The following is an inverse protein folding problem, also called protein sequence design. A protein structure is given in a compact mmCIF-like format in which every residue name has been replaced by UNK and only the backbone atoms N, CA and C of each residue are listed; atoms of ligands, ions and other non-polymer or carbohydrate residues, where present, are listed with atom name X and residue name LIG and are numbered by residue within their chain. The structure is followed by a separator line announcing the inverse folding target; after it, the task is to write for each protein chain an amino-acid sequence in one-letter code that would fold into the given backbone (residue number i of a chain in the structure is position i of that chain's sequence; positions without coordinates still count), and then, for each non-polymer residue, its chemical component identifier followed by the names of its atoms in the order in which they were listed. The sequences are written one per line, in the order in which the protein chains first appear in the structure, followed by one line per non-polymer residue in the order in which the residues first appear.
data_IF_041745535334
#
_entry.id   IF_041745535334
#
_cell.length_a   1.000
_cell.length_b   1.000
_cell.length_c   1.000
_cell.angle_alpha   90.00
_cell.angle_beta   90.00
_cell.angle_gamma   90.00
#
_symmetry.space_group_name_H-M   'P 1'
#
loop_
_entity.id
_entity.type
_entity.pdbx_description
1 polymer ?
#
# COMPACT_ATOMS: atom_id res chain seq x y z
N UNK A 1 1.69 17.51 -10.00
CA UNK A 1 0.89 18.70 -9.85
C UNK A 1 1.20 18.39 -7.99
N UNK A 2 0.67 19.75 -7.65
CA UNK A 2 -0.16 19.72 -6.27
C UNK A 2 -1.22 19.24 -6.04
N UNK A 3 -1.69 18.84 -5.04
CA UNK A 3 -2.55 18.20 -4.43
C UNK A 3 -3.81 19.25 -4.08
N UNK A 4 -3.65 20.18 -3.50
CA UNK A 4 -4.59 20.86 -2.90
C UNK A 4 -5.00 21.10 -1.95
N UNK A 5 -4.38 20.04 -1.55
CA UNK A 5 -4.74 19.50 0.32
C UNK A 5 -3.78 20.28 1.02
N UNK A 6 -4.55 21.27 2.23
CA UNK A 6 -3.88 21.97 3.22
C UNK A 6 -4.08 21.36 4.34
N UNK A 7 -3.26 20.78 5.45
CA UNK A 7 -3.92 20.98 6.45
C UNK A 7 -3.75 22.17 7.23
N UNK A 8 -4.71 22.25 8.25
CA UNK A 8 -4.41 23.45 9.13
C UNK A 8 -3.61 23.70 10.14
N UNK A 9 -3.08 23.18 10.14
CA UNK A 9 -1.14 23.68 10.93
C UNK A 9 -0.69 23.22 10.03
N UNK A 10 0.88 23.95 9.52
CA UNK A 10 1.47 23.89 8.09
C UNK A 10 2.66 22.97 9.01
N UNK A 11 2.45 22.58 10.25
CA UNK A 11 4.10 21.89 10.34
C UNK A 11 3.78 20.33 10.38
N UNK A 12 2.39 19.98 10.47
CA UNK A 12 2.05 18.73 10.42
C UNK A 12 2.13 18.44 9.01
N UNK A 13 2.20 18.66 7.68
CA UNK A 13 2.19 18.57 6.59
C UNK A 13 3.25 19.58 5.13
N UNK A 14 4.11 18.53 5.19
CA UNK A 14 5.04 19.22 3.99
C UNK A 14 4.91 18.57 2.72
N UNK A 15 4.25 19.53 1.25
CA UNK A 15 4.13 18.61 0.40
C UNK A 15 5.23 19.20 -0.32
N UNK A 16 5.91 17.99 -1.64
CA UNK A 16 7.24 17.94 -1.97
C UNK A 16 7.14 17.55 -3.24
N UNK A 17 7.11 18.15 -4.43
CA UNK A 17 6.85 17.91 -5.69
C UNK A 17 8.21 17.27 -6.18
N UNK A 18 7.95 16.38 -6.52
CA UNK A 18 9.32 15.36 -7.37
C UNK A 18 8.62 14.81 -8.65
N UNK A 19 9.38 14.92 -9.29
CA UNK A 19 9.26 14.83 -11.07
C UNK A 19 10.23 13.36 -11.37
N UNK A 20 11.22 13.29 -11.18
CA UNK A 20 12.28 12.10 -11.50
C UNK A 20 11.55 10.78 -10.20
N UNK A 21 10.87 10.07 -10.11
CA UNK A 21 10.74 9.25 -9.46
C UNK A 21 11.69 7.62 -9.22
N UNK A 22 12.40 7.82 -10.23
CA UNK A 22 13.86 7.17 -10.41
C UNK A 22 15.25 7.25 -9.23
N UNK A 23 15.31 8.66 -9.39
CA UNK A 23 16.12 9.82 -8.69
C UNK A 23 15.61 11.06 -7.86
N UNK A 24 15.35 10.85 -6.42
CA UNK A 24 15.28 11.29 -4.95
C UNK A 24 16.47 12.44 -4.80
N UNK A 25 17.36 12.19 -5.61
CA UNK A 25 18.81 13.27 -5.23
C UNK A 25 18.42 14.54 -5.15
N UNK A 26 17.19 15.29 -5.43
CA UNK A 26 16.76 16.64 -5.72
C UNK A 26 16.00 16.78 -4.25
N UNK A 27 15.54 15.39 -3.59
CA UNK A 27 14.32 15.78 -2.56
C UNK A 27 15.12 14.69 -1.33
N UNK A 28 16.34 14.67 -1.21
CA UNK A 28 17.22 13.99 -0.13
C UNK A 28 16.72 14.44 0.89
N UNK A 29 17.07 15.65 1.42
CA UNK A 29 16.29 16.17 2.16
C UNK A 29 15.42 15.72 3.26
N UNK A 30 14.06 15.59 2.49
CA UNK A 30 13.11 15.04 2.97
C UNK A 30 12.93 13.73 3.16
N UNK A 31 13.98 13.02 2.79
CA UNK A 31 13.85 11.48 3.20
C UNK A 31 14.90 11.26 4.52
N UNK A 32 15.18 12.11 5.27
CA UNK A 32 16.35 12.21 6.20
C UNK A 32 15.25 12.22 7.28
N UNK A 33 15.51 11.36 8.67
CA UNK A 33 15.07 11.34 9.39
C UNK A 33 13.50 10.11 9.61
N UNK A 34 13.10 10.24 8.57
CA UNK A 34 12.03 9.58 8.48
C UNK A 34 11.36 8.38 9.03
N UNK A 35 11.01 7.69 9.57
CA UNK A 35 10.06 6.77 10.75
C UNK A 35 9.65 5.92 9.70
N UNK A 36 8.83 6.34 8.76
CA UNK A 36 7.72 5.57 8.09
C UNK A 36 7.84 6.07 6.53
N UNK A 37 7.37 4.81 5.47
CA UNK A 37 7.24 5.40 3.94
C UNK A 37 5.79 4.78 3.27
N UNK A 38 4.98 5.42 3.01
CA UNK A 38 3.93 5.04 2.33
C UNK A 38 4.03 5.04 0.79
N UNK A 39 4.39 3.57 0.32
CA UNK A 39 4.79 3.59 -1.16
C UNK A 39 2.93 3.34 -1.68
N UNK A 40 2.14 3.53 -2.27
CA UNK A 40 0.83 4.19 -2.49
C UNK A 40 0.79 4.14 -4.37
N UNK A 41 1.99 4.52 -4.83
CA UNK A 41 2.11 4.64 -6.58
C UNK A 41 1.31 3.27 -7.16
N UNK A 42 0.49 3.59 -8.24
CA UNK A 42 0.11 2.64 -9.29
C UNK A 42 -0.62 3.28 -10.22
N UNK A 43 -0.33 2.12 -11.29
CA UNK A 43 -1.28 2.85 -12.46
C UNK A 43 -2.07 1.38 -12.99
N UNK A 44 -3.22 1.83 -13.90
CA UNK A 44 -4.17 0.51 -13.85
C UNK A 44 -3.46 -0.27 -15.13
N UNK A 45 -3.93 -1.28 -14.80
CA UNK A 45 -3.25 -2.21 -15.83
C UNK A 45 -3.69 -2.01 -17.49
N UNK A 46 -3.22 -1.75 -18.47
CA UNK A 46 -3.61 -1.65 -20.05
C UNK A 46 -3.59 0.13 -20.45
N UNK A 47 -3.20 0.88 -18.90
CA UNK A 47 -3.44 2.24 -19.20
C UNK A 47 -2.02 3.07 -19.86
N UNK A 48 -0.92 2.01 -20.06
CA UNK A 48 0.34 2.30 -20.34
C UNK A 48 0.86 1.23 -21.37
N UNK A 49 2.42 1.27 -22.24
CA UNK A 49 3.03 0.67 -22.27
C UNK A 49 3.44 -0.54 -22.01
N UNK A 50 3.66 -2.01 -21.72
CA UNK A 50 3.89 -2.93 -20.51
C UNK A 50 4.99 -2.33 -20.30
N UNK A 51 6.51 -1.71 -20.80
CA UNK A 51 7.44 -1.26 -20.30
C UNK A 51 7.30 -0.56 -19.17
N UNK A 52 6.56 0.65 -19.66
CA UNK A 52 6.03 1.98 -18.71
C UNK A 52 5.18 1.53 -17.58
N UNK A 53 4.42 0.37 -17.87
CA UNK A 53 3.61 -0.35 -16.57
C UNK A 53 4.55 -1.05 -15.61
N UNK A 54 5.77 -1.78 -16.22
CA UNK A 54 6.48 -2.21 -15.30
C UNK A 54 7.73 -1.20 -14.93
N UNK A 55 7.98 -0.27 -15.04
CA UNK A 55 8.93 0.73 -14.65
C UNK A 55 8.14 1.07 -13.68
N UNK A 56 6.65 1.48 -13.38
CA UNK A 56 5.93 1.96 -12.72
C UNK A 56 5.55 1.19 -11.39
N UNK A 57 5.70 -0.01 -11.67
CA UNK A 57 5.32 -1.09 -11.01
C UNK A 57 6.16 -1.66 -10.22
N UNK A 58 7.08 -1.36 -10.86
CA UNK A 58 8.44 -2.57 -10.09
C UNK A 58 9.85 -1.59 -9.99
N UNK A 59 10.31 -0.75 -10.83
CA UNK A 59 11.42 -0.43 -10.99
C UNK A 59 10.77 1.16 -9.74
N UNK A 60 10.24 1.91 -9.89
CA UNK A 60 9.49 3.12 -9.26
C UNK A 60 9.59 2.58 -7.91
N UNK A 61 8.96 2.06 -6.96
CA UNK A 61 9.13 1.59 -5.67
C UNK A 61 10.89 1.03 -5.32
N UNK A 62 11.25 0.25 -6.00
CA UNK A 62 12.86 -0.23 -5.66
C UNK A 62 13.57 0.99 -5.49
N UNK A 63 13.71 1.69 -6.78
CA UNK A 63 14.37 3.14 -6.54
C UNK A 63 13.90 4.12 -5.11
N UNK A 64 12.66 3.99 -5.09
CA UNK A 64 11.94 5.04 -3.64
C UNK A 64 13.36 3.57 -2.36
N UNK A 65 12.96 2.70 -1.83
CA UNK A 65 13.29 2.36 -0.92
C UNK A 65 14.59 2.19 -0.90
N UNK A 66 15.65 2.11 -2.00
CA UNK A 66 16.73 2.53 -2.29
C UNK A 66 17.12 4.09 -1.43
N UNK A 67 16.14 5.34 -2.04
CA UNK A 67 16.79 5.97 -1.44
C UNK A 67 16.38 6.09 0.01
N UNK A 68 15.59 5.76 0.68
CA UNK A 68 15.09 6.09 1.69
C UNK A 68 16.19 4.92 2.75
N UNK A 69 16.67 3.70 2.07
CA UNK A 69 17.80 3.24 2.65
C UNK A 69 18.76 4.28 3.28
N UNK A 70 19.36 4.61 2.27
CA UNK A 70 20.30 6.01 1.57
C UNK A 70 20.04 6.81 2.82
N UNK A 71 19.14 7.47 3.47
CA UNK A 71 18.76 8.43 4.13
C UNK A 71 18.15 8.07 5.31
N UNK A 72 17.50 7.22 5.33
CA UNK A 72 16.65 6.93 6.67
C UNK A 72 17.02 5.37 7.01
N UNK A 73 17.29 4.52 7.19
CA UNK A 73 18.28 3.02 7.34
C UNK A 73 17.18 2.29 7.88
N UNK A 74 16.72 2.87 9.03
CA UNK A 74 15.95 1.99 10.20
C UNK A 74 14.41 2.76 9.80
N UNK A 75 13.73 3.38 8.98
CA UNK A 75 12.55 3.65 8.36
C UNK A 75 11.70 2.35 8.05
N UNK A 76 10.33 2.26 8.56
CA UNK A 76 9.54 1.13 7.71
C UNK A 76 9.37 1.24 6.43
N UNK A 77 9.28 0.79 5.17
CA UNK A 77 8.54 0.56 4.12
C UNK A 77 7.63 0.13 4.50
N UNK A 78 6.65 0.44 3.76
CA UNK A 78 5.33 -0.06 3.40
C UNK A 78 4.83 0.13 2.63
N UNK A 79 4.78 -1.40 1.78
CA UNK A 79 4.29 -1.44 -0.17
C UNK A 79 3.09 -1.39 0.03
N UNK A 80 1.96 -1.07 -0.59
CA UNK A 80 0.76 -1.28 -1.33
C UNK A 80 0.51 -1.98 -2.95
N UNK A 81 0.81 -3.58 -2.23
CA UNK A 81 1.56 -4.80 -3.36
C UNK A 81 0.06 -4.73 -4.09
N UNK A 82 -0.33 -6.56 -4.17
CA UNK A 82 -1.36 -6.94 -4.72
C UNK A 82 -1.82 -8.29 -4.17
N UNK A 83 -3.32 -8.70 -3.91
CA UNK A 83 -3.30 -10.16 -3.77
C UNK A 83 -2.51 -11.12 -5.09
N UNK A 84 -1.83 -12.12 -4.28
CA UNK A 84 -1.51 -12.76 -5.22
C UNK A 84 0.14 -12.43 -6.16
N UNK A 85 0.70 -11.48 -5.39
CA UNK A 85 1.84 -11.13 -6.21
C UNK A 85 2.66 -11.77 -5.76
N UNK A 86 3.67 -12.35 -7.25
CA UNK A 86 4.29 -13.31 -7.71
C UNK A 86 6.00 -12.89 -7.36
N UNK A 87 6.53 -13.59 -6.61
CA UNK A 87 8.05 -12.94 -6.43
C UNK A 87 9.11 -13.94 -7.26
N UNK A 88 8.19 -15.14 -7.39
CA UNK A 88 8.95 -15.58 -9.21
C UNK A 88 9.30 -15.28 -10.30
N UNK A 89 8.02 -14.31 -10.19
CA UNK A 89 8.15 -13.50 -11.35
C UNK A 89 7.72 -14.34 -12.52
N UNK A 90 6.95 -15.79 -12.51
CA UNK A 90 6.60 -16.93 -13.68
C UNK A 90 5.15 -15.87 -14.16
N UNK A 91 4.41 -15.34 -13.12
CA UNK A 91 2.94 -15.15 -13.60
C UNK A 91 2.89 -14.76 -14.86
N UNK A 92 1.66 -15.12 -15.94
CA UNK A 92 1.06 -14.43 -16.47
C UNK A 92 0.66 -13.04 -16.19
N UNK A 93 -0.17 -13.16 -15.09
CA UNK A 93 -0.49 -12.08 -14.79
C UNK A 93 0.64 -10.78 -14.55
N UNK A 94 0.71 -9.74 -15.70
CA UNK A 94 1.50 -8.27 -15.76
C UNK A 94 1.61 -7.81 -14.38
N UNK A 95 0.13 -7.71 -13.71
CA UNK A 95 0.12 -7.10 -12.43
C UNK A 95 1.06 -7.84 -11.03
N UNK A 96 0.42 -9.62 -11.26
CA UNK A 96 1.11 -10.12 -10.30
C UNK A 96 2.53 -10.38 -10.33
N UNK A 97 2.93 -10.23 -11.44
CA UNK A 97 4.67 -10.70 -12.00
C UNK A 97 5.21 -9.39 -11.17
N UNK A 98 5.45 -7.86 -11.71
CA UNK A 98 6.00 -6.61 -11.61
C UNK A 98 5.59 -6.28 -10.05
N UNK A 99 4.03 -6.65 -9.67
CA UNK A 99 4.45 -6.36 -7.75
C UNK A 99 4.97 -7.55 -7.19
N UNK A 100 5.10 -8.75 -7.15
CA UNK A 100 5.91 -9.94 -7.58
C UNK A 100 7.54 -9.00 -7.43
N UNK A 101 7.88 -8.70 -8.41
CA UNK A 101 9.20 -8.10 -8.52
C UNK A 101 9.52 -7.13 -8.04
N UNK A 102 8.97 -5.98 -7.59
CA UNK A 102 8.83 -4.57 -6.22
C UNK A 102 8.93 -5.04 -5.17
N UNK A 103 8.46 -6.47 -4.98
CA UNK A 103 8.38 -6.80 -3.33
C UNK A 103 9.91 -7.57 -3.21
N UNK A 104 10.13 -8.68 -4.33
CA UNK A 104 11.68 -8.98 -4.15
C UNK A 104 12.71 -8.09 -4.09
N UNK A 105 12.48 -7.12 -5.08
CA UNK A 105 13.56 -6.43 -5.23
C UNK A 105 13.76 -5.18 -3.66
N UNK A 106 12.70 -5.37 -3.41
CA UNK A 106 12.67 -4.05 -1.76
C UNK A 106 13.41 -5.41 -0.79
N UNK A 107 13.04 -6.56 -0.49
CA UNK A 107 13.72 -7.29 -0.07
C UNK A 107 15.29 -7.35 -0.11
N UNK A 108 15.82 -7.51 -1.25
CA UNK A 108 17.13 -7.50 -1.54
C UNK A 108 17.99 -5.89 -0.72
N UNK A 109 17.19 -4.74 -0.67
CA UNK A 109 17.73 -3.93 -0.28
C UNK A 109 17.94 -3.70 1.00
N UNK A 110 17.31 -4.54 2.25
CA UNK A 110 18.16 -4.94 3.46
C UNK A 110 17.33 -3.73 4.13
N UNK A 111 16.47 -2.90 4.27
CA UNK A 111 15.88 -1.75 5.05
C UNK A 111 15.61 -2.90 6.54
N UNK A 112 15.48 -2.24 7.42
CA UNK A 112 15.22 -2.73 8.82
C UNK A 112 14.15 -3.63 9.13
N UNK A 113 12.85 -2.65 8.45
CA UNK A 113 11.55 -2.91 8.43
C UNK A 113 10.92 -3.32 7.52
N UNK A 114 9.90 -4.01 6.69
CA UNK A 114 9.43 -3.78 5.31
C UNK A 114 7.51 -4.42 5.74
N UNK A 115 6.38 -3.55 5.16
CA UNK A 115 5.22 -4.42 5.03
C UNK A 115 4.79 -4.69 4.01
N UNK A 116 4.13 -5.34 3.45
CA UNK A 116 3.78 -5.45 1.77
C UNK A 116 2.06 -5.90 2.04
N UNK A 117 1.55 -4.90 1.96
CA UNK A 117 -0.26 -5.26 2.35
C UNK A 117 -0.13 -5.57 0.56
N UNK A 118 -0.90 -7.28 0.32
CA UNK A 118 -1.63 -7.69 -0.66
C UNK A 118 -2.85 -7.90 -0.13
N UNK A 119 -3.68 -6.64 -0.50
CA UNK A 119 -5.54 -6.25 -0.45
C UNK A 119 -5.76 -7.52 -1.47
N UNK A 120 -6.86 -7.80 -1.53
CA UNK A 120 -7.72 -7.87 -2.72
C UNK A 120 -8.74 -7.25 -3.07
N UNK A 121 -9.30 -6.94 -4.03
CA UNK A 121 -10.06 -6.10 -4.82
C UNK A 121 -10.87 -4.89 -3.36
N UNK A 122 -10.23 -3.39 -3.64
CA UNK A 122 -9.93 -2.63 -3.36
C UNK A 122 -11.52 -1.70 -3.53
N UNK A 123 -12.30 -1.67 -2.27
CA UNK A 123 -13.88 -0.88 -2.87
C UNK A 123 -13.31 0.47 -2.38
N UNK A 124 -14.06 1.72 -3.34
CA UNK A 124 -13.83 3.25 -2.98
C UNK A 124 -14.54 3.46 -1.73
N UNK A 125 -13.99 3.93 -0.57
CA UNK A 125 -14.98 4.43 0.38
C UNK A 125 -15.77 5.64 -0.04
N UNK A 126 -14.91 6.56 -1.00
CA UNK A 126 -15.54 7.73 -1.93
C UNK A 126 -15.53 7.08 -3.39
N UNK A 127 -16.66 7.58 -4.00
CA UNK A 127 -17.26 7.00 -5.29
C UNK A 127 -16.19 7.89 -6.53
N UNK A 128 -15.34 7.28 -7.33
CA UNK A 128 -14.20 7.55 -7.83
C UNK A 128 -15.04 7.45 -9.33
N UNK A 129 -14.56 7.82 -10.24
CA UNK A 129 -14.54 7.78 -12.02
C UNK A 129 -14.06 6.44 -12.33
N UNK A 130 -14.60 5.71 -12.66
CA UNK A 130 -13.97 4.40 -13.16
C UNK A 130 -12.85 4.66 -14.79
N UNK A 131 -11.61 4.37 -14.27
CA UNK A 131 -10.61 4.48 -15.19
C UNK A 131 -11.06 3.83 -16.90
N UNK A 132 -11.85 2.81 -17.10
CA UNK A 132 -12.11 1.93 -17.96
C UNK A 132 -13.58 1.43 -17.97
N UNK A 133 -14.10 1.67 -19.23
CA UNK A 133 -15.40 1.05 -19.16
C UNK A 133 -15.75 -0.60 -18.13
N UNK A 134 -14.66 -1.33 -18.63
CA UNK A 134 -14.48 -2.40 -17.65
C UNK A 134 -14.21 -2.19 -16.49
N UNK A 135 -13.54 -1.01 -16.08
CA UNK A 135 -13.96 -1.02 -14.71
C UNK A 135 -14.98 -0.71 -14.34
N UNK A 136 -15.88 0.00 -14.89
CA UNK A 136 -17.08 0.29 -14.01
C UNK A 136 -18.24 -0.38 -14.19
N UNK A 137 -18.04 -1.39 -15.41
CA UNK A 137 -18.89 -2.97 -15.13
C UNK A 137 -18.51 -3.38 -13.83
N UNK A 138 -17.39 -3.77 -13.63
CA UNK A 138 -16.77 -4.68 -12.27
C UNK A 138 -17.16 -3.89 -11.35
N UNK A 139 -17.04 -2.75 -10.88
CA UNK A 139 -17.53 -1.50 -10.32
C UNK A 139 -18.97 -1.64 -9.55
N UNK A 140 -19.93 -2.05 -10.64
CA UNK A 140 -21.17 -1.87 -11.18
C UNK A 140 -22.28 -3.22 -10.53
N UNK A 141 -21.83 -4.22 -11.58
CA UNK A 141 -22.33 -5.69 -11.65
C UNK A 141 -21.23 -6.90 -10.76
N UNK A 142 -19.59 -6.32 -10.70
CA UNK A 142 -19.47 -7.46 -9.86
C UNK A 142 -19.11 -7.70 -8.28
N UNK A 143 -18.66 -6.04 -8.25
CA UNK A 143 -18.66 -5.64 -6.32
C UNK A 143 -19.58 -5.92 -5.81
N UNK A 144 -21.26 -5.75 -5.84
CA UNK A 144 -22.20 -5.94 -5.19
C UNK A 144 -22.14 -7.83 -4.27
N UNK A 145 -22.19 -8.38 -6.03
CA UNK A 145 -22.14 -10.18 -5.49
C UNK A 145 -20.72 -10.56 -4.72
N UNK A 146 -19.64 -9.70 -5.38
CA UNK A 146 -18.57 -10.44 -4.85
C UNK A 146 -18.83 -9.96 -3.21
N UNK A 147 -19.08 -8.94 -2.91
CA UNK A 147 -18.92 -8.43 -1.44
C UNK A 147 -20.05 -9.44 -0.18
N UNK A 148 -21.30 -9.93 -0.90
CA UNK A 148 -22.33 -10.72 -0.63
C UNK A 148 -21.75 -12.21 -0.43
N UNK A 149 -21.11 -12.59 -1.45
CA UNK A 149 -20.69 -14.29 -1.63
C UNK A 149 -19.48 -14.60 -0.97
N UNK A 150 -18.49 -13.31 -0.71
CA UNK A 150 -16.72 -13.64 -1.21
C UNK A 150 -16.04 -12.22 -0.32
N UNK A 151 -16.93 -12.55 0.66
CA UNK A 151 -16.34 -11.48 1.69
C UNK A 151 -15.02 -11.21 1.85
N UNK A 152 -14.10 -12.39 2.23
CA UNK A 152 -12.54 -12.21 1.78
C UNK A 152 -11.72 -12.14 0.68
N UNK A 153 -12.44 -11.82 -0.11
CA UNK A 153 -11.72 -11.24 -1.47
C UNK A 153 -11.77 -10.07 -1.72
N UNK A 154 -12.55 -9.31 -0.77
CA UNK A 154 -12.72 -7.36 -0.97
C UNK A 154 -12.00 -6.74 0.32
N UNK A 155 -11.72 -6.11 0.28
CA UNK A 155 -11.79 -4.72 1.26
C UNK A 155 -12.26 -3.23 0.83
N UNK A 156 -12.56 -2.32 1.93
CA UNK A 156 -12.60 -1.26 1.77
C UNK A 156 -10.78 -0.49 2.05
N UNK A 157 -11.13 0.79 0.58
CA UNK A 157 -10.20 1.93 0.75
C UNK A 157 -10.43 2.18 2.10
N UNK A 158 -10.85 3.19 2.60
CA UNK A 158 -10.50 3.30 4.10
C UNK A 158 -10.42 2.33 5.54
N UNK A 159 -10.75 1.40 5.53
CA UNK A 159 -10.31 -0.08 6.37
C UNK A 159 -9.11 -0.19 6.50
N UNK A 160 -8.04 -0.17 4.15
CA UNK A 160 -6.76 -0.55 3.99
C UNK A 160 -6.28 0.71 4.78
N UNK A 161 -6.56 1.92 4.61
CA UNK A 161 -5.49 3.09 4.75
C UNK A 161 -5.41 3.01 6.42
N UNK A 162 -6.43 2.55 7.28
CA UNK A 162 -6.36 2.56 8.48
C UNK A 162 -5.43 1.61 8.83
N UNK A 163 -5.64 0.71 8.59
CA UNK A 163 -4.72 -0.78 8.81
C UNK A 163 -3.33 -0.36 8.60
N UNK A 164 -3.49 0.04 7.34
CA UNK A 164 -1.52 0.40 7.01
C UNK A 164 -0.97 1.35 7.97
N UNK A 165 -1.86 2.52 8.24
CA UNK A 165 -1.43 3.61 8.89
C UNK A 165 -1.09 2.85 10.81
N UNK A 166 -1.77 2.01 11.13
CA UNK A 166 -1.97 1.35 12.49
C UNK A 166 -0.36 0.45 12.47
N UNK A 167 -0.24 -0.34 11.31
CA UNK A 167 0.86 -0.99 11.26
C UNK A 167 2.18 -0.20 10.74
N UNK A 168 2.07 0.59 10.33
CA UNK A 168 3.31 1.56 10.57
C UNK A 168 3.75 1.96 11.93
N UNK A 169 2.44 2.82 12.69
CA UNK A 169 3.11 3.21 13.60
C UNK A 169 3.73 2.50 14.61
N UNK A 170 2.42 1.11 15.28
CA UNK A 170 2.40 0.30 16.20
C UNK A 170 3.44 -1.26 15.85
N UNK A 171 3.69 -1.00 14.78
CA UNK A 171 4.09 -2.89 13.95
C UNK A 171 3.00 -3.21 14.10
N UNK A 172 3.52 -4.50 13.32
CA UNK A 172 2.49 -5.91 13.03
C UNK A 172 2.64 -6.62 14.56
N UNK A 173 1.32 -6.82 15.07
CA UNK A 173 1.37 -7.83 15.69
C UNK A 173 1.06 -9.42 15.69
N UNK A 174 2.30 -9.87 15.88
CA UNK A 174 2.55 -10.87 15.08
C UNK A 174 2.59 -12.09 16.02
N UNK A 175 2.19 -13.61 15.80
CA UNK A 175 2.04 -14.62 16.21
C UNK A 175 3.71 -15.01 16.57
N UNK A 176 4.03 -15.55 17.56
CA UNK A 176 5.52 -16.01 17.38
C UNK A 176 5.86 -17.16 16.52
N UNK A 177 7.11 -16.59 15.82
CA UNK A 177 7.43 -17.05 14.56
C UNK A 177 6.67 -16.97 13.07
N UNK A 178 6.28 -15.87 12.59
CA UNK A 178 6.14 -15.68 11.39
C UNK A 178 7.24 -14.68 11.47
N UNK A 179 7.55 -14.18 10.45
CA UNK A 179 8.83 -13.58 9.81
C UNK A 179 8.48 -13.05 8.65
N UNK A 180 7.40 -13.30 7.88
CA UNK A 180 7.21 -12.83 6.18
C UNK A 180 6.62 -11.20 7.04
N UNK A 181 7.23 -10.02 6.03
CA UNK A 181 7.12 -8.53 5.44
C UNK A 181 5.15 -8.86 5.26
N UNK A 182 4.80 -9.66 4.73
CA UNK A 182 3.43 -9.85 3.77
C UNK A 182 2.54 -9.81 4.60
N UNK A 183 1.13 -8.40 4.37
CA UNK A 183 -0.43 -8.73 5.28
C UNK A 183 -1.03 -9.18 4.14
N UNK A 184 -1.93 -10.19 4.32
CA UNK A 184 -3.05 -10.28 3.69
C UNK A 184 -4.29 -10.09 3.73
N UNK A 185 -5.06 -9.74 2.90
CA UNK A 185 -6.87 -9.49 3.16
C UNK A 185 -7.12 -9.92 4.04
N UNK A 186 -7.08 -10.87 4.40
CA UNK A 186 -7.73 -12.21 5.57
C UNK A 186 -7.22 -11.36 6.75
N UNK A 187 -5.80 -10.96 7.04
CA UNK A 187 -5.32 -10.33 7.92
C UNK A 187 -5.44 -8.48 8.37
N UNK A 188 -5.80 -7.70 7.18
CA UNK A 188 -6.02 -6.60 7.23
C UNK A 188 -7.30 -6.71 7.71
N UNK A 189 -8.53 -7.57 7.47
CA UNK A 189 -9.66 -7.60 8.20
C UNK A 189 -9.75 -7.90 9.74
N UNK A 190 -8.68 -8.74 9.83
CA UNK A 190 -8.51 -9.08 11.37
C UNK A 190 -7.87 -8.01 11.98
N UNK A 191 -7.25 -7.08 11.76
CA UNK A 191 -6.52 -5.73 12.31
C UNK A 191 -7.74 -4.63 12.39
N UNK A 192 -8.38 -4.79 11.25
CA UNK A 192 -9.63 -3.48 11.47
C UNK A 192 -10.38 -4.06 12.78
N UNK A 193 -10.87 -5.65 12.47
CA UNK A 193 -12.20 -5.75 13.24
C UNK A 193 -11.89 -5.39 14.93
N UNK A 194 -9.92 -6.24 15.30
CA UNK A 194 -9.54 -5.50 16.33
C UNK A 194 -9.76 -4.32 16.97
N UNK A 195 -9.17 -3.57 15.80
CA UNK A 195 -9.28 -2.37 15.99
C UNK A 195 -11.31 -1.26 16.51
N UNK A 196 -11.90 -1.71 15.70
CA UNK A 196 -13.08 -1.70 16.13
C UNK A 196 -13.75 -2.06 17.89
N UNK A 197 -13.47 -3.24 17.64
CA UNK A 197 -13.71 -4.11 18.86
C UNK A 197 -13.15 -3.23 20.47
N UNK A 198 -11.99 -3.02 20.10
CA UNK A 198 -11.46 -1.65 21.37
C UNK A 198 -11.74 -0.69 21.56
N UNK A 199 -12.59 0.34 20.55
CA UNK A 199 -13.02 1.28 20.85
C UNK A 199 -14.48 0.92 21.15
N UNK A 200 -15.21 -0.32 20.81
CA UNK A 200 -16.29 -0.42 21.48
C UNK A 200 -16.22 -0.91 23.42
N UNK A 201 -15.48 -1.76 23.39
CA UNK A 201 -15.11 -2.00 24.33
C UNK A 201 -14.90 -1.08 25.61
N UNK A 202 -13.82 0.42 24.81
CA UNK A 202 -13.91 1.17 26.16
C UNK A 202 -14.99 1.88 25.85
N UNK A 203 -16.30 1.57 25.81
CA UNK A 203 -17.58 2.52 26.31
C UNK A 203 -18.42 2.12 27.42
N UNK A 204 -17.97 0.65 27.79
CA UNK A 204 -19.02 -0.32 28.34
C UNK A 204 -18.29 0.00 30.03
N UNK A 205 -16.96 0.54 30.30
CA UNK A 205 -16.56 0.68 31.37
C UNK A 205 -16.63 2.17 31.98
N UNK A 206 -17.70 2.97 31.52
CA UNK A 206 -17.60 4.26 32.53
C UNK A 206 -19.50 4.34 33.26
N UNK A 207 -19.17 3.28 34.04
CA UNK A 207 -20.72 3.73 35.05
C UNK A 207 -19.94 3.22 36.24
#
# INVERSE_FOLDING_TARGET
RPTGVVHPNAAKMTEVIHMDYEDYSSVRAHLEGVDMCFFCIGVYTGKVSPSEYRRLTATVPIACGRALRESSPRATFILLSSERADQTQRSRKAFRKYKGEAEAGLLSLGLDSMHFFRPGMIIPAIKRKAPTTAYAITDTLLVPILRLIWTDAVVRSDDLGMVMVRVGIHGRPMPRGTTTPVIHNKEIKSIRRGMQQRVCGKGAGRR
#
